data_IF_617119377475
#
_entry.id   IF_617119377475
#
_cell.length_a   1.000
_cell.length_b   1.000
_cell.length_c   1.000
_cell.angle_alpha   90.00
_cell.angle_beta   90.00
_cell.angle_gamma   90.00
#
_symmetry.space_group_name_H-M   'P 1'
#
loop_
_entity.id
_entity.type
_entity.pdbx_description
1 polymer ?
#
# COMPACT_ATOMS: atom_id res chain seq x y z
N UNK A 1 27.11 44.50 -23.05
CA UNK A 1 27.89 44.42 -21.72
C UNK A 1 26.61 44.09 -21.08
N UNK A 2 25.59 44.41 -20.89
CA UNK A 2 24.94 43.40 -19.94
C UNK A 2 24.82 41.69 -19.52
N UNK A 3 24.55 41.26 -20.77
CA UNK A 3 24.88 39.46 -20.99
C UNK A 3 25.89 39.32 -20.35
N UNK A 4 26.59 39.78 -20.07
CA UNK A 4 28.04 39.54 -19.60
C UNK A 4 28.06 39.55 -17.92
N UNK A 5 26.97 40.22 -17.79
CA UNK A 5 26.59 40.56 -16.19
C UNK A 5 26.13 39.42 -15.61
N UNK A 6 25.03 38.65 -16.46
CA UNK A 6 24.06 37.43 -15.76
C UNK A 6 24.92 36.30 -15.78
N UNK A 7 26.42 36.18 -16.48
CA UNK A 7 26.55 34.88 -16.84
C UNK A 7 28.00 34.60 -15.94
N UNK A 8 28.24 35.36 -14.81
CA UNK A 8 29.14 34.73 -13.64
C UNK A 8 29.08 35.23 -12.77
N UNK A 9 28.25 36.14 -11.92
CA UNK A 9 27.74 36.84 -11.00
C UNK A 9 26.52 36.35 -10.25
N UNK A 10 26.17 35.98 -11.27
CA UNK A 10 24.92 35.30 -10.37
C UNK A 10 24.82 33.63 -10.26
N UNK A 11 25.30 32.69 -10.98
CA UNK A 11 25.72 31.47 -10.79
C UNK A 11 26.83 31.28 -9.25
N UNK A 12 27.34 32.19 -8.77
CA UNK A 12 28.57 31.67 -7.60
C UNK A 12 27.46 32.79 -6.59
N UNK A 13 26.58 33.42 -6.73
CA UNK A 13 26.01 33.91 -5.79
C UNK A 13 24.66 32.95 -5.20
N UNK A 14 24.25 32.29 -6.46
CA UNK A 14 23.23 31.18 -6.29
C UNK A 14 24.18 30.17 -5.79
N UNK A 15 24.88 29.26 -5.91
CA UNK A 15 25.75 28.83 -5.45
C UNK A 15 26.27 28.80 -3.67
N UNK A 16 26.31 30.15 -3.68
CA UNK A 16 26.82 30.65 -1.96
C UNK A 16 25.66 30.71 -1.32
N UNK A 17 24.25 31.04 -2.07
CA UNK A 17 23.37 30.85 -1.10
C UNK A 17 23.13 29.58 -0.58
N UNK A 18 22.63 28.69 -1.89
CA UNK A 18 22.64 26.96 -1.48
C UNK A 18 23.15 26.96 -1.02
N UNK A 19 24.85 26.62 -0.27
CA UNK A 19 25.20 26.18 0.78
C UNK A 19 25.30 27.11 2.14
N UNK A 20 24.71 28.11 2.26
CA UNK A 20 24.78 29.25 3.60
C UNK A 20 22.76 28.98 3.83
N UNK A 21 22.45 28.95 2.86
CA UNK A 21 20.69 28.49 3.53
C UNK A 21 20.82 27.29 3.60
N UNK A 22 19.92 26.72 4.69
CA UNK A 22 19.33 25.11 4.87
C UNK A 22 18.01 24.97 4.80
N UNK A 23 17.33 25.71 4.22
CA UNK A 23 16.02 26.03 4.62
C UNK A 23 15.56 26.44 3.03
N UNK A 24 14.89 25.81 2.12
CA UNK A 24 13.97 25.80 0.90
C UNK A 24 12.93 27.43 0.85
N UNK A 25 12.34 27.40 1.96
CA UNK A 25 12.09 29.21 2.10
C UNK A 25 13.06 30.31 1.82
N UNK A 26 13.90 30.04 2.23
CA UNK A 26 14.88 31.41 2.20
C UNK A 26 15.97 30.94 0.83
N UNK A 27 15.94 29.95 0.45
CA UNK A 27 16.70 29.88 -0.91
C UNK A 27 15.82 30.14 -2.15
N UNK A 28 14.55 29.99 -2.14
CA UNK A 28 13.49 30.18 -3.24
C UNK A 28 13.25 32.43 -3.02
N UNK A 29 13.40 32.50 -1.76
CA UNK A 29 13.35 34.24 -1.65
C UNK A 29 14.44 34.93 -2.27
N UNK A 30 15.87 34.65 -1.99
CA UNK A 30 17.08 34.96 -2.45
C UNK A 30 17.24 34.46 -4.32
N UNK A 31 16.45 33.48 -4.41
CA UNK A 31 16.26 33.20 -5.80
C UNK A 31 15.35 34.08 -6.68
N UNK A 32 14.52 34.14 -6.01
CA UNK A 32 13.64 35.15 -6.88
C UNK A 32 13.99 36.87 -6.66
N UNK A 33 14.52 37.58 -5.49
CA UNK A 33 15.58 38.61 -5.84
C UNK A 33 16.73 38.22 -6.61
N UNK A 34 17.45 37.38 -6.67
CA UNK A 34 18.23 37.60 -8.26
C UNK A 34 18.02 37.18 -9.15
N UNK A 35 17.00 36.78 -9.54
CA UNK A 35 16.24 36.47 -10.55
C UNK A 35 15.23 38.13 -11.12
N UNK A 36 14.87 39.14 -10.09
CA UNK A 36 13.97 39.44 -10.17
C UNK A 36 12.88 39.53 -10.24
N UNK A 37 12.05 38.62 -10.37
CA UNK A 37 10.70 37.73 -10.28
C UNK A 37 10.30 37.45 -9.43
N UNK A 38 8.57 37.14 -9.28
CA UNK A 38 7.32 36.78 -8.39
C UNK A 38 8.17 35.14 -8.98
N UNK A 39 8.14 34.05 -7.73
CA UNK A 39 8.58 32.77 -8.00
C UNK A 39 7.64 31.98 -6.63
N UNK A 40 7.35 30.67 -7.25
CA UNK A 40 6.86 29.55 -6.61
C UNK A 40 7.14 28.60 -6.69
N UNK A 41 7.70 27.70 -5.84
CA UNK A 41 8.06 26.16 -5.46
C UNK A 41 6.27 25.46 -5.03
N UNK A 42 6.22 24.51 -6.12
CA UNK A 42 5.09 23.91 -5.61
C UNK A 42 5.42 22.38 -5.47
N UNK A 43 5.35 21.66 -4.41
CA UNK A 43 5.25 19.89 -4.47
C UNK A 43 4.71 19.21 -5.28
N UNK A 44 5.00 17.82 -5.76
CA UNK A 44 4.60 16.81 -6.33
C UNK A 44 2.76 16.76 -6.28
N UNK A 45 2.28 17.46 -5.16
CA UNK A 45 0.57 17.80 -5.12
C UNK A 45 0.19 19.10 -5.13
N UNK A 46 0.58 19.54 -5.60
CA UNK A 46 0.58 21.29 -5.92
C UNK A 46 0.47 22.48 -4.82
N UNK A 47 0.62 21.95 -3.50
CA UNK A 47 0.58 22.51 -2.27
C UNK A 47 2.22 23.66 -2.78
N UNK A 48 2.25 25.02 -1.82
CA UNK A 48 3.06 25.81 -1.93
C UNK A 48 4.09 25.45 -1.01
N UNK A 49 4.90 24.97 -1.43
CA UNK A 49 6.70 24.97 -0.57
C UNK A 49 7.35 26.34 -0.27
N UNK A 50 7.54 26.99 -0.83
CA UNK A 50 8.13 28.10 -0.74
C UNK A 50 7.89 29.05 -2.24
N UNK A 51 8.10 30.39 -1.76
CA UNK A 51 7.80 31.39 -2.64
C UNK A 51 8.72 32.56 -2.25
N UNK A 52 8.32 33.62 -3.18
CA UNK A 52 9.47 34.89 -3.32
C UNK A 52 7.83 35.32 -3.98
N UNK A 53 7.62 36.81 -2.77
CA UNK A 53 6.81 37.47 -3.47
C UNK A 53 7.33 39.29 -3.61
N UNK A 54 7.47 39.87 -4.57
CA UNK A 54 7.99 41.34 -4.50
C UNK A 54 6.92 42.59 -3.72
N UNK A 55 7.54 43.80 -3.42
CA UNK A 55 6.40 44.26 -2.66
C UNK A 55 5.35 45.42 -4.05
N UNK A 56 4.05 44.74 -4.13
CA UNK A 56 2.86 45.10 -4.57
C UNK A 56 2.54 44.50 -6.07
N UNK A 57 3.46 42.76 -6.11
CA UNK A 57 2.94 42.05 -6.71
C UNK A 57 1.58 41.22 -6.47
N UNK A 58 0.96 41.50 -7.28
CA UNK A 58 -0.79 40.45 -7.22
C UNK A 58 -0.94 39.85 -8.28
N UNK A 59 -1.04 38.40 -8.17
CA UNK A 59 -1.49 37.38 -9.16
C UNK A 59 -2.39 36.50 -8.60
N UNK A 60 -3.53 36.22 -9.33
CA UNK A 60 -4.61 34.81 -8.27
C UNK A 60 -3.84 33.71 -8.22
N UNK A 61 -2.95 33.42 -8.89
CA UNK A 61 -2.62 31.86 -8.50
C UNK A 61 -1.36 32.21 -7.10
N UNK A 62 -0.78 32.80 -7.05
CA UNK A 62 -0.26 32.96 -6.01
C UNK A 62 -0.45 33.22 -4.39
N UNK A 63 -1.78 34.36 -4.87
CA UNK A 63 -2.69 34.86 -3.83
C UNK A 63 -3.21 33.31 -2.87
N UNK A 64 -3.67 32.48 -3.47
CA UNK A 64 -3.86 31.35 -3.78
C UNK A 64 -3.18 30.00 -3.06
N UNK A 65 -2.24 30.21 -3.86
CA UNK A 65 -0.87 29.56 -2.99
C UNK A 65 -0.62 29.67 -1.84
N UNK A 66 -0.38 30.91 -1.29
CA UNK A 66 0.47 31.01 -0.66
C UNK A 66 -0.71 31.64 0.61
N UNK A 67 -1.87 31.74 0.61
CA UNK A 67 -3.33 31.77 1.44
C UNK A 67 -3.83 30.67 1.86
N UNK A 68 -4.09 29.89 0.90
CA UNK A 68 -4.91 28.89 1.02
C UNK A 68 -3.77 27.38 1.25
N UNK A 69 -2.46 27.14 0.64
CA UNK A 69 -1.43 26.39 1.16
C UNK A 69 -0.98 25.68 -0.59
N UNK A 70 -2.34 25.55 -1.13
CA UNK A 70 -2.60 24.81 -2.77
C UNK A 70 -2.92 25.79 -3.82
N UNK A 71 -2.22 25.48 -4.58
CA UNK A 71 -3.08 26.35 -6.30
C UNK A 71 -4.51 25.79 -6.56
N UNK A 72 -5.33 26.48 -7.62
CA UNK A 72 -6.61 26.07 -8.19
C UNK A 72 -6.39 24.67 -8.62
N UNK A 73 -7.43 24.01 -8.93
CA UNK A 73 -7.95 22.68 -9.60
C UNK A 73 -7.70 23.11 -11.41
N UNK A 74 -7.74 24.53 -11.69
CA UNK A 74 -7.71 24.82 -13.02
C UNK A 74 -6.36 24.71 -13.40
N UNK A 75 -5.65 25.72 -12.57
CA UNK A 75 -3.98 25.79 -12.52
C UNK A 75 -2.81 24.43 -12.55
N UNK A 76 -3.68 23.42 -11.25
CA UNK A 76 -2.90 22.30 -11.29
C UNK A 76 -3.47 21.31 -12.61
N UNK A 77 -4.80 21.57 -13.28
CA UNK A 77 -4.78 20.56 -14.29
C UNK A 77 -4.04 21.15 -15.67
N UNK A 78 -4.02 22.34 -15.91
CA UNK A 78 -2.91 22.87 -16.65
C UNK A 78 -2.22 22.55 -16.87
N UNK A 79 -0.88 22.50 -15.89
CA UNK A 79 0.28 21.80 -15.37
C UNK A 79 0.40 20.90 -15.85
N UNK A 80 -1.06 19.47 -14.94
CA UNK A 80 -1.04 18.52 -15.62
C UNK A 80 -0.79 17.78 -16.86
N UNK A 81 -1.80 18.55 -17.87
CA UNK A 81 -1.50 18.15 -19.22
C UNK A 81 -1.13 19.05 -20.11
N UNK A 82 0.17 19.85 -19.44
CA UNK A 82 0.85 20.34 -20.43
C UNK A 82 2.29 18.99 -20.95
N UNK A 83 2.57 19.07 -21.84
CA UNK A 83 2.78 17.71 -22.89
C UNK A 83 4.63 18.35 -22.45
N UNK A 84 4.95 19.39 -22.32
CA UNK A 84 6.81 19.78 -22.41
C UNK A 84 6.62 19.51 -21.38
N UNK A 85 5.92 20.08 -19.92
CA UNK A 85 6.13 19.68 -18.21
C UNK A 85 6.20 18.08 -18.09
N UNK A 86 5.43 17.13 -18.40
CA UNK A 86 5.16 15.97 -18.51
C UNK A 86 6.43 15.32 -19.21
N UNK A 87 6.89 15.50 -20.13
CA UNK A 87 8.66 15.58 -20.84
C UNK A 87 9.41 15.85 -20.27
N UNK A 88 9.20 16.21 -19.29
CA UNK A 88 10.49 17.25 -18.05
C UNK A 88 10.83 18.41 -18.92
N UNK A 89 10.42 18.94 -19.44
CA UNK A 89 10.68 20.43 -19.95
C UNK A 89 10.18 21.30 -19.35
N UNK A 90 10.83 22.73 -19.55
CA UNK A 90 10.33 23.72 -19.07
C UNK A 90 9.14 24.40 -20.01
N UNK A 91 8.18 25.18 -20.04
CA UNK A 91 7.17 25.83 -20.70
C UNK A 91 6.74 27.11 -20.27
N UNK A 92 6.42 27.76 -21.12
CA UNK A 92 5.92 29.30 -20.48
C UNK A 92 4.34 29.22 -20.99
N UNK A 93 3.56 29.58 -19.88
CA UNK A 93 2.15 29.37 -20.24
C UNK A 93 1.37 30.29 -19.92
N UNK A 94 0.33 31.20 -20.25
CA UNK A 94 -0.18 32.14 -19.77
C UNK A 94 -1.65 31.28 -18.98
N UNK A 95 -1.48 31.35 -18.43
CA UNK A 95 -2.87 30.95 -17.44
C UNK A 95 -3.98 32.26 -17.95
N UNK A 96 -5.72 31.59 -17.94
CA UNK A 96 -6.59 32.48 -17.85
C UNK A 96 -6.91 33.70 -17.10
N UNK A 97 -6.37 33.16 -15.67
CA UNK A 97 -6.55 34.04 -14.40
C UNK A 97 -5.49 35.01 -14.27
N UNK A 98 -4.60 35.15 -15.26
CA UNK A 98 -3.20 35.85 -14.43
C UNK A 98 -3.25 36.92 -16.29
N UNK A 99 -2.56 37.94 -15.65
CA UNK A 99 -2.25 39.32 -16.57
C UNK A 99 -1.30 38.85 -17.01
N UNK A 100 0.03 38.12 -16.27
CA UNK A 100 1.67 37.60 -16.88
C UNK A 100 1.60 36.27 -17.60
N UNK A 101 2.57 36.41 -18.51
CA UNK A 101 3.18 34.94 -18.48
C UNK A 101 3.91 34.47 -17.91
N UNK A 102 3.76 33.03 -17.80
CA UNK A 102 5.13 31.96 -16.34
C UNK A 102 5.37 31.48 -17.03
N UNK A 103 6.63 31.14 -16.68
CA UNK A 103 7.60 30.34 -16.95
C UNK A 103 7.28 28.70 -16.17
N UNK A 104 6.98 27.83 -15.97
CA UNK A 104 6.60 26.31 -15.48
C UNK A 104 8.23 25.60 -15.72
N UNK A 105 9.05 24.91 -14.71
CA UNK A 105 9.41 24.18 -14.77
C UNK A 105 9.65 22.94 -14.05
N UNK A 106 9.63 21.87 -14.40
CA UNK A 106 9.47 20.65 -14.02
C UNK A 106 10.81 20.72 -12.52
N UNK A 107 10.62 20.11 -11.46
CA UNK A 107 11.82 20.21 -10.53
C UNK A 107 11.79 18.16 -10.24
N UNK A 108 13.06 18.31 -10.78
CA UNK A 108 13.33 16.56 -10.86
C UNK A 108 14.79 16.35 -10.42
N UNK A 109 14.56 15.55 -9.06
CA UNK A 109 15.91 15.21 -9.15
C UNK A 109 16.19 13.69 -8.73
N UNK A 110 17.05 12.78 -8.97
CA UNK A 110 17.47 11.15 -9.40
C UNK A 110 16.35 10.56 -10.36
N UNK A 111 15.91 11.96 -11.38
CA UNK A 111 15.08 10.67 -12.13
C UNK A 111 13.57 11.16 -11.28
N UNK A 112 13.48 11.39 -10.20
CA UNK A 112 11.52 11.70 -10.00
C UNK A 112 11.46 13.20 -9.75
N UNK A 113 10.05 13.94 -10.22
CA UNK A 113 9.51 14.72 -10.83
C UNK A 113 9.10 14.80 -8.55
N UNK A 114 9.92 15.71 -8.33
CA UNK A 114 9.26 16.35 -6.97
C UNK A 114 8.74 17.63 -6.58
N UNK A 115 8.36 17.89 -7.95
CA UNK A 115 7.14 19.54 -7.64
C UNK A 115 7.52 20.62 -9.54
N UNK A 116 7.26 21.72 -8.76
CA UNK A 116 6.97 22.63 -10.28
C UNK A 116 7.56 23.88 -9.49
N UNK A 117 8.37 24.86 -10.43
CA UNK A 117 8.70 25.97 -10.27
C UNK A 117 8.11 26.87 -10.95
N UNK A 118 7.77 27.73 -10.80
CA UNK A 118 6.57 28.96 -11.24
C UNK A 118 7.23 30.38 -11.30
N UNK A 119 7.69 31.06 -12.33
CA UNK A 119 8.45 32.08 -12.06
C UNK A 119 7.14 33.10 -13.26
N UNK A 120 7.12 34.56 -12.85
CA UNK A 120 6.41 35.14 -13.43
C UNK A 120 6.87 36.71 -14.44
N UNK A 121 6.75 36.29 -15.57
CA UNK A 121 7.24 37.49 -15.80
C UNK A 121 6.43 38.60 -16.13
N UNK A 122 7.09 39.69 -15.32
CA UNK A 122 6.57 40.69 -14.86
C UNK A 122 6.45 41.85 -16.16
N UNK A 123 7.84 42.08 -16.61
CA UNK A 123 8.84 42.77 -17.64
C UNK A 123 9.25 42.61 -18.72
N UNK A 124 9.06 40.96 -19.57
CA UNK A 124 9.54 40.64 -20.06
C UNK A 124 10.98 39.95 -20.41
N UNK A 125 11.53 40.16 -18.85
CA UNK A 125 13.09 39.51 -19.02
C UNK A 125 13.21 38.40 -18.68
N UNK A 126 12.48 37.48 -18.34
CA UNK A 126 12.95 36.05 -18.30
C UNK A 126 13.43 35.16 -19.12
N UNK A 127 12.46 35.48 -20.47
CA UNK A 127 13.11 34.55 -22.11
C UNK A 127 14.87 34.93 -22.11
N UNK A 128 15.80 36.51 -21.82
CA UNK A 128 16.70 36.96 -21.32
C UNK A 128 17.53 35.96 -20.55
N UNK A 129 17.48 35.04 -20.03
CA UNK A 129 17.99 34.67 -19.03
C UNK A 129 18.82 33.49 -19.36
N UNK A 130 20.03 33.19 -19.43
CA UNK A 130 20.46 32.36 -20.44
C UNK A 130 19.99 30.93 -19.60
N UNK A 131 19.76 29.26 -20.66
CA UNK A 131 19.67 28.57 -20.25
C UNK A 131 19.98 28.24 -19.20
N UNK A 132 21.69 28.09 -19.32
CA UNK A 132 22.59 27.17 -17.83
C UNK A 132 22.42 28.45 -16.39
N UNK A 133 21.39 29.34 -16.53
CA UNK A 133 21.62 29.79 -15.17
C UNK A 133 20.05 29.46 -14.90
N UNK A 134 18.83 28.94 -15.33
CA UNK A 134 17.98 28.09 -15.54
C UNK A 134 18.14 26.45 -14.97
N UNK A 135 18.66 26.17 -15.72
CA UNK A 135 19.43 24.87 -15.45
C UNK A 135 19.74 24.51 -13.79
N UNK A 136 20.47 25.65 -13.46
CA UNK A 136 21.45 25.63 -12.50
C UNK A 136 20.09 26.14 -10.71
N UNK A 137 19.01 26.76 -11.01
CA UNK A 137 18.33 27.24 -10.52
C UNK A 137 17.54 25.81 -10.21
N UNK A 138 17.01 25.43 -11.39
CA UNK A 138 15.84 24.15 -11.40
C UNK A 138 16.82 23.07 -10.22
N UNK A 139 18.21 22.93 -11.00
CA UNK A 139 18.88 21.86 -10.07
C UNK A 139 19.24 22.47 -8.22
N UNK A 140 19.20 23.16 -8.11
CA UNK A 140 19.59 23.60 -6.80
C UNK A 140 18.14 23.58 -6.03
N UNK A 141 17.11 24.12 -6.71
CA UNK A 141 15.75 24.08 -6.10
C UNK A 141 14.92 22.13 -5.53
N UNK A 142 15.64 21.94 -6.75
CA UNK A 142 15.05 20.72 -7.43
C UNK A 142 16.05 19.43 -5.67
N UNK A 143 16.92 20.22 -5.58
CA UNK A 143 18.30 19.61 -4.45
C UNK A 143 17.69 19.98 -3.02
N UNK A 144 17.62 21.27 -3.08
CA UNK A 144 16.75 21.72 -1.76
C UNK A 144 15.52 21.20 -1.37
N UNK A 145 14.54 20.56 -2.07
CA UNK A 145 13.09 20.59 -2.32
C UNK A 145 13.15 18.98 -1.57
N UNK A 146 14.11 18.09 -2.68
CA UNK A 146 14.55 16.67 -2.22
C UNK A 146 14.93 16.48 -1.00
N UNK A 147 15.81 17.70 0.05
CA UNK A 147 16.35 17.30 1.36
C UNK A 147 15.33 17.91 2.08
N UNK A 148 14.36 18.57 2.22
CA UNK A 148 13.34 19.62 2.48
C UNK A 148 12.47 18.04 2.51
N UNK A 149 11.75 18.12 1.49
CA UNK A 149 10.83 15.94 1.31
C UNK A 149 11.46 15.08 2.50
N UNK A 150 12.85 15.07 2.51
CA UNK A 150 13.46 13.88 2.99
C UNK A 150 13.86 14.19 4.74
N UNK A 151 13.52 15.60 4.41
CA UNK A 151 13.62 16.01 6.26
C UNK A 151 12.33 16.08 6.66
N UNK A 152 11.25 15.81 6.28
CA UNK A 152 9.77 16.05 6.40
C UNK A 152 9.35 14.72 6.90
N UNK A 153 10.27 13.76 5.93
CA UNK A 153 10.07 12.44 6.13
C UNK A 153 10.96 11.88 7.42
N UNK A 154 11.90 12.68 7.60
CA UNK A 154 12.70 12.03 8.91
C UNK A 154 12.26 12.41 9.93
N UNK A 155 11.38 13.25 10.04
CA UNK A 155 10.79 13.72 11.41
C UNK A 155 9.75 13.03 11.69
N UNK A 156 8.91 12.29 11.04
CA UNK A 156 7.76 11.29 10.93
C UNK A 156 8.14 9.74 10.50
N UNK A 157 9.69 9.74 9.91
CA UNK A 157 11.00 8.73 9.58
C UNK A 157 10.81 7.94 10.58
N UNK A 158 11.10 8.39 12.07
CA UNK A 158 11.32 7.88 13.28
C UNK A 158 10.87 6.97 13.94
N UNK A 159 9.36 7.06 13.50
CA UNK A 159 8.37 6.15 13.96
C UNK A 159 8.00 4.96 12.75
N UNK A 160 8.11 5.51 11.89
CA UNK A 160 7.56 4.67 10.03
C UNK A 160 8.80 3.67 10.41
N UNK A 161 10.22 4.38 10.35
CA UNK A 161 11.55 4.00 10.14
C UNK A 161 11.84 2.45 11.68
N UNK A 162 11.42 2.74 12.77
CA UNK A 162 11.22 1.61 13.91
C UNK A 162 10.34 0.40 13.14
N UNK A 163 9.23 1.07 13.13
CA UNK A 163 8.07 0.19 12.67
C UNK A 163 8.58 -0.80 11.27
N UNK A 164 9.12 -0.31 10.07
CA UNK A 164 9.78 -0.82 9.18
C UNK A 164 11.25 -1.96 9.22
N UNK A 165 11.83 -1.21 10.58
CA UNK A 165 12.77 -2.24 10.79
C UNK A 165 12.09 -3.92 11.85
N UNK A 166 11.33 -3.21 12.33
CA UNK A 166 10.48 -4.16 13.40
C UNK A 166 10.19 -5.45 12.29
N UNK A 167 9.27 -5.01 11.20
CA UNK A 167 8.25 -5.56 9.94
C UNK A 167 9.81 -6.66 9.30
N UNK A 168 11.00 -6.22 9.42
CA UNK A 168 12.08 -6.75 8.98
C UNK A 168 12.96 -7.88 9.24
N UNK A 169 12.55 -7.89 10.83
CA UNK A 169 13.14 -8.43 12.22
C UNK A 169 14.07 -8.03 12.60
N UNK A 170 14.44 -6.91 12.13
CA UNK A 170 15.67 -5.99 12.50
C UNK A 170 16.23 -6.22 14.30
N UNK A 171 15.30 -6.48 14.96
CA UNK A 171 15.25 -5.87 16.50
C UNK A 171 15.89 -7.92 16.63
N UNK A 172 16.46 -7.91 17.89
CA UNK A 172 17.11 -8.79 18.14
C UNK A 172 16.87 -9.15 19.36
N UNK A 173 15.76 -8.70 19.91
CA UNK A 173 14.83 -8.44 21.06
C UNK A 173 13.94 -7.84 21.04
N UNK A 174 12.49 -8.15 21.94
CA UNK A 174 11.37 -7.10 22.40
C UNK A 174 12.17 -6.31 23.59
N UNK A 175 12.86 -6.06 24.44
CA UNK A 175 13.89 -5.47 24.99
C UNK A 175 14.18 -4.07 24.21
N UNK A 176 14.88 -4.66 23.28
CA UNK A 176 15.44 -3.19 22.23
C UNK A 176 14.38 -2.84 21.29
N UNK A 177 13.53 -3.55 20.74
CA UNK A 177 12.41 -2.86 20.35
C UNK A 177 11.65 -1.95 21.29
N UNK A 178 11.27 -2.19 22.27
CA UNK A 178 10.97 -0.81 23.35
C UNK A 178 11.78 0.14 23.65
N UNK A 179 13.01 -0.13 23.70
CA UNK A 179 13.74 0.88 24.44
C UNK A 179 14.22 2.05 22.86
N UNK A 180 13.91 1.57 21.54
CA UNK A 180 14.11 2.12 20.83
C UNK A 180 12.51 3.06 20.27
N UNK A 181 11.46 2.32 20.97
CA UNK A 181 10.25 2.76 20.81
C UNK A 181 9.62 3.94 22.19
N UNK A 182 10.99 4.13 22.76
CA UNK A 182 10.90 4.56 24.43
C UNK A 182 10.17 6.43 23.92
N UNK A 183 10.71 6.71 22.65
CA UNK A 183 10.54 8.25 23.18
C UNK A 183 9.36 8.45 21.75
N UNK A 184 8.83 7.64 21.41
CA UNK A 184 8.03 7.76 20.24
C UNK A 184 6.17 6.89 21.04
N UNK A 185 5.51 7.66 20.30
CA UNK A 185 3.71 7.00 20.30
C UNK A 185 3.79 5.23 20.16
N UNK A 186 4.88 4.38 19.78
CA UNK A 186 4.53 3.16 20.23
C UNK A 186 4.66 2.89 21.51
N UNK A 187 5.48 3.46 22.09
CA UNK A 187 5.43 2.86 23.75
C UNK A 187 4.56 2.48 24.54
N UNK A 188 3.34 3.18 24.19
CA UNK A 188 1.85 2.68 24.64
C UNK A 188 0.64 2.42 23.51
N UNK A 189 1.19 2.20 22.54
CA UNK A 189 0.32 1.97 21.11
C UNK A 189 -0.19 0.61 21.42
N UNK A 190 -1.40 -0.05 21.78
CA UNK A 190 -1.76 -1.19 21.72
C UNK A 190 -2.94 -1.36 20.63
N UNK A 191 -2.57 -1.59 19.30
CA UNK A 191 -3.69 -1.84 18.12
C UNK A 191 -4.55 -3.21 18.34
N UNK A 192 -5.00 -3.67 17.98
CA UNK A 192 -6.43 -4.80 18.09
C UNK A 192 -5.50 -5.71 17.15
N UNK A 193 -5.62 -5.42 16.01
CA UNK A 193 -5.07 -5.90 14.43
C UNK A 193 -4.09 -5.20 13.48
N UNK A 194 -4.01 -5.35 12.14
CA UNK A 194 -3.29 -4.76 11.59
C UNK A 194 -4.40 -5.14 9.86
N UNK A 195 -4.41 -3.96 8.81
CA UNK A 195 -4.81 -4.41 7.55
C UNK A 195 -3.62 -4.31 6.70
N UNK A 196 -3.81 -4.90 5.85
CA UNK A 196 -2.48 -4.84 4.94
C UNK A 196 -3.63 -5.29 3.60
N UNK A 197 -2.88 -3.62 2.62
CA UNK A 197 -4.26 -4.09 1.63
C UNK A 197 -2.61 -4.18 0.41
N UNK A 198 -3.14 -4.64 -1.05
CA UNK A 198 -2.18 -5.08 -1.82
C UNK A 198 -2.13 -3.82 -3.19
N UNK A 199 -1.48 -2.99 -3.50
CA UNK A 199 -1.25 -1.96 -4.47
C UNK A 199 -0.80 -2.37 -5.92
N UNK A 200 -0.98 -3.56 -5.66
CA UNK A 200 -0.25 -4.15 -7.20
C UNK A 200 -1.51 -4.07 -8.18
N UNK A 201 -2.72 -4.50 -8.07
CA UNK A 201 -3.96 -4.46 -8.84
C UNK A 201 -4.48 -2.85 -8.77
N UNK A 202 -3.63 -2.12 -8.08
CA UNK A 202 -4.33 -0.64 -7.64
C UNK A 202 -3.94 0.13 -8.68
N UNK A 203 -5.30 0.36 -9.91
CA UNK A 203 -4.98 1.15 -10.67
C UNK A 203 -6.62 2.41 -10.64
N UNK A 204 -5.75 3.25 -9.67
CA UNK A 204 -6.72 4.78 -9.75
C UNK A 204 -6.06 5.55 -10.85
N UNK A 205 -7.36 5.95 -12.08
CA UNK A 205 -6.64 7.55 -13.14
C UNK A 205 -6.51 8.59 -12.16
N UNK A 206 -6.97 8.77 -11.05
CA UNK A 206 -7.41 9.96 -10.37
C UNK A 206 -6.41 10.09 -9.06
N UNK A 207 -6.14 9.40 -8.65
CA UNK A 207 -5.53 8.88 -7.20
C UNK A 207 -4.06 8.49 -7.08
N UNK A 208 -2.87 8.80 -6.37
CA UNK A 208 -2.29 8.78 -6.14
C UNK A 208 -2.09 7.22 -4.84
N UNK A 209 -0.97 6.34 -4.35
CA UNK A 209 -0.90 5.27 -3.44
C UNK A 209 -0.74 6.80 -2.13
N UNK A 210 0.19 7.71 -2.25
CA UNK A 210 -0.24 8.69 -1.13
C UNK A 210 -2.00 8.87 -0.86
N UNK A 211 -2.46 9.51 -1.69
CA UNK A 211 -3.34 9.58 -1.50
C UNK A 211 -4.67 9.12 -0.56
N UNK A 212 -4.47 7.64 -1.11
CA UNK A 212 -4.94 6.37 -0.63
C UNK A 212 -4.51 6.09 0.93
N UNK A 213 -3.28 6.72 1.32
CA UNK A 213 -3.27 6.68 2.87
C UNK A 213 -3.24 7.69 3.51
N UNK A 214 -4.04 9.33 2.87
CA UNK A 214 -4.42 10.27 3.79
C UNK A 214 -6.00 10.00 4.07
N UNK A 215 -6.58 9.03 3.16
CA UNK A 215 -7.96 8.85 2.79
C UNK A 215 -8.16 7.86 4.12
N UNK A 216 -7.94 6.32 4.11
CA UNK A 216 -7.45 5.97 5.05
C UNK A 216 -7.32 6.57 6.70
N UNK A 217 -6.02 6.88 6.56
CA UNK A 217 -6.08 8.28 7.92
C UNK A 217 -6.96 9.10 8.37
N UNK A 218 -7.92 9.55 7.29
CA UNK A 218 -9.31 10.55 7.46
C UNK A 218 -10.10 9.67 7.87
N UNK A 219 -10.63 8.52 7.29
CA UNK A 219 -11.52 7.49 8.33
C UNK A 219 -11.47 6.69 9.29
N UNK A 220 -9.85 6.34 9.83
CA UNK A 220 -9.79 5.29 10.40
C UNK A 220 -8.97 6.07 11.57
N UNK A 221 -9.39 6.60 12.81
CA UNK A 221 -8.45 7.34 13.95
C UNK A 221 -7.47 6.20 14.45
N UNK A 222 -6.52 7.30 14.37
CA UNK A 222 -5.27 6.82 15.23
C UNK A 222 -4.12 5.11 14.48
N UNK A 223 -5.42 5.18 12.82
CA UNK A 223 -4.55 4.17 12.11
C UNK A 223 -3.21 3.69 11.37
N UNK A 224 -2.68 5.39 11.42
CA UNK A 224 -1.30 5.70 11.26
C UNK A 224 -0.68 4.69 10.14
N UNK A 225 -1.44 4.39 9.14
CA UNK A 225 -1.47 4.25 7.64
C UNK A 225 0.07 4.46 7.15
N UNK A 226 1.28 3.28 6.49
CA UNK A 226 2.41 3.71 5.88
C UNK A 226 2.15 2.96 4.76
N UNK A 227 3.30 3.24 3.53
CA UNK A 227 3.73 2.21 2.84
C UNK A 227 4.67 1.10 3.34
N UNK A 228 4.77 -0.04 2.62
CA UNK A 228 5.64 -1.22 3.17
C UNK A 228 5.99 -2.65 2.28
N UNK A 229 7.03 -2.56 1.79
CA UNK A 229 7.02 -3.21 0.37
C UNK A 229 5.99 -3.35 -0.50
N UNK A 230 5.60 -2.26 -1.07
CA UNK A 230 4.44 -2.08 -1.65
C UNK A 230 3.14 -2.34 -1.93
N UNK A 231 2.59 -2.12 -0.33
CA UNK A 231 1.76 -2.55 0.48
C UNK A 231 1.35 -1.43 1.33
N UNK A 232 -0.19 -0.83 1.68
CA UNK A 232 -0.51 -0.12 2.59
C UNK A 232 -0.63 -0.91 4.23
N UNK A 233 0.11 -0.33 5.00
CA UNK A 233 0.06 -1.54 6.39
C UNK A 233 -1.12 -0.23 7.36
N UNK A 234 -1.87 -0.74 7.87
CA UNK A 234 -2.26 0.47 8.51
C UNK A 234 -2.74 -0.11 9.74
N UNK A 235 -2.80 0.04 11.12
CA UNK A 235 -3.45 -0.41 12.53
C UNK A 235 -5.01 -0.27 12.74
N UNK A 236 -6.08 -1.10 13.30
CA UNK A 236 -6.77 -1.20 13.50
C UNK A 236 -7.07 -1.39 15.06
N UNK A 237 -7.90 -0.48 15.65
CA UNK A 237 -8.21 -0.22 17.52
C UNK A 237 -9.40 -0.71 17.76
N UNK A 238 -10.52 -0.93 17.19
CA UNK A 238 -12.00 -1.00 16.79
C UNK A 238 -12.42 -2.41 16.29
N UNK A 239 -13.64 -2.74 16.70
CA UNK A 239 -14.42 -3.52 16.41
C UNK A 239 -15.25 -2.98 15.41
N UNK A 240 -15.34 -3.01 13.92
CA UNK A 240 -16.60 -2.24 13.23
C UNK A 240 -14.87 -1.37 11.89
N UNK A 241 -14.07 -1.23 12.83
CA UNK A 241 -12.78 0.05 11.93
C UNK A 241 -12.86 -0.97 10.20
N UNK A 242 -13.13 -2.38 10.07
CA UNK A 242 -13.27 -3.44 9.10
C UNK A 242 -14.29 -3.37 8.49
N UNK A 243 -15.25 -2.61 8.48
CA UNK A 243 -16.62 -2.73 7.91
C UNK A 243 -16.22 -1.60 6.45
N UNK A 244 -15.58 -0.48 6.65
CA UNK A 244 -14.85 0.78 5.89
C UNK A 244 -14.37 0.41 4.83
N UNK A 245 -13.65 -1.08 5.51
CA UNK A 245 -12.80 -1.87 3.95
C UNK A 245 -13.60 -2.36 2.68
N UNK A 246 -14.88 -2.84 2.60
CA UNK A 246 -15.54 -3.40 1.87
C UNK A 246 -16.45 -2.55 0.92
N UNK A 247 -16.73 -1.24 1.35
CA UNK A 247 -16.73 -0.44 0.40
C UNK A 247 -15.45 0.33 -0.70
N UNK A 248 -14.46 0.27 -0.04
CA UNK A 248 -12.84 0.55 -0.43
C UNK A 248 -12.16 -0.99 -1.21
N UNK A 249 -12.51 -2.18 -1.20
CA UNK A 249 -12.24 -2.68 -1.26
C UNK A 249 -13.20 -2.52 -2.77
N UNK A 250 -14.32 -2.62 -2.84
CA UNK A 250 -15.17 -2.09 -4.21
C UNK A 250 -14.73 -1.08 -5.17
N UNK A 251 -14.38 -0.37 -4.62
CA UNK A 251 -14.61 1.36 -5.31
C UNK A 251 -13.15 1.49 -6.01
N UNK A 252 -12.01 0.58 -5.55
CA UNK A 252 -10.41 1.03 -5.72
C UNK A 252 -10.45 -0.50 -6.33
N UNK A 253 -11.00 -1.86 -6.10
CA UNK A 253 -10.41 -3.38 -6.71
C UNK A 253 -9.52 -3.34 -6.06
N UNK A 254 -9.54 -2.93 -4.19
CA UNK A 254 -8.13 -3.67 -3.49
C UNK A 254 -8.91 -5.18 -3.04
N UNK A 255 -7.64 -5.73 -2.62
CA UNK A 255 -7.62 -7.15 -1.51
C UNK A 255 -7.00 -6.61 -0.56
N UNK A 256 -7.86 -6.66 0.25
CA UNK A 256 -7.35 -6.45 1.97
C UNK A 256 -7.43 -7.43 2.86
N UNK A 257 -6.36 -7.64 3.73
CA UNK A 257 -6.59 -8.84 4.56
C UNK A 257 -6.36 -7.96 6.31
N UNK A 258 -7.05 -8.73 6.83
CA UNK A 258 -7.03 -7.80 8.41
C UNK A 258 -6.68 -9.35 9.00
N UNK A 259 -5.64 -8.55 9.90
CA UNK A 259 -4.88 -9.62 10.43
C UNK A 259 -5.44 -9.97 11.50
N UNK A 260 -4.52 -11.26 12.49
CA UNK A 260 -4.95 -12.09 13.43
C UNK A 260 -4.97 -11.12 14.79
N UNK A 261 -5.52 -11.15 16.03
CA UNK A 261 -5.29 -9.95 16.76
C UNK A 261 -3.80 -10.25 17.30
N UNK A 262 -2.86 -8.69 17.76
CA UNK A 262 -1.60 -8.23 18.06
C UNK A 262 -1.91 -8.21 19.82
N UNK A 263 -1.32 -9.49 20.22
CA UNK A 263 -0.77 -9.23 21.56
C UNK A 263 0.08 -8.41 22.39
N UNK A 264 1.31 -8.65 21.26
CA UNK A 264 2.38 -7.97 21.38
C UNK A 264 3.46 -7.17 20.28
N UNK A 265 3.62 -5.82 19.64
CA UNK A 265 3.84 -5.26 18.60
C UNK A 265 5.26 -6.10 18.13
N UNK A 266 6.23 -6.62 19.41
CA UNK A 266 6.79 -7.44 18.15
C UNK A 266 6.78 -8.65 17.74
N UNK A 267 5.49 -9.56 17.92
CA UNK A 267 4.78 -9.92 17.27
C UNK A 267 4.52 -10.11 15.47
N UNK A 268 4.79 -8.47 15.15
CA UNK A 268 4.10 -8.08 14.01
C UNK A 268 4.95 -8.79 13.05
N UNK A 269 6.77 -8.91 13.06
CA UNK A 269 6.78 -9.67 11.89
C UNK A 269 6.59 -10.85 11.26
N UNK A 270 5.93 -11.72 12.34
CA UNK A 270 5.58 -13.04 12.13
C UNK A 270 4.03 -12.99 11.40
N UNK A 271 2.68 -11.66 11.80
CA UNK A 271 1.78 -11.87 11.59
C UNK A 271 1.86 -10.80 10.18
N UNK A 272 2.55 -10.43 10.09
CA UNK A 272 2.96 -9.39 8.46
C UNK A 272 2.90 -10.72 7.32
N UNK A 273 3.85 -11.78 8.00
CA UNK A 273 4.08 -12.93 6.79
C UNK A 273 3.08 -13.82 6.92
N UNK A 274 2.43 -14.08 7.38
CA UNK A 274 1.26 -14.74 7.44
C UNK A 274 0.29 -13.86 6.35
N UNK A 275 0.06 -12.79 6.96
CA UNK A 275 -0.79 -11.52 5.84
C UNK A 275 -0.14 -11.53 5.00
N UNK A 276 0.98 -11.54 4.37
CA UNK A 276 1.51 -11.49 2.93
C UNK A 276 1.04 -12.92 2.13
N UNK A 277 1.14 -13.55 2.77
CA UNK A 277 1.11 -15.32 2.08
C UNK A 277 -0.70 -15.39 2.06
N UNK A 278 -1.57 -14.70 2.57
CA UNK A 278 -3.34 -14.60 3.00
C UNK A 278 -3.17 -14.14 1.49
N UNK A 279 -2.58 -12.52 1.58
CA UNK A 279 -3.16 -11.76 -0.06
C UNK A 279 -2.56 -12.51 -1.07
N UNK A 280 -1.40 -13.47 -1.60
CA UNK A 280 -0.70 -14.44 -2.22
C UNK A 280 -2.02 -15.64 -2.27
N UNK A 281 -2.20 -15.76 -1.33
CA UNK A 281 -3.67 -16.84 -1.85
C UNK A 281 -4.65 -16.36 -2.46
N UNK A 282 -5.61 -15.07 -1.52
CA UNK A 282 -6.29 -14.25 -2.49
C UNK A 282 -6.12 -13.54 -3.73
N UNK A 283 -5.08 -14.17 -4.19
CA UNK A 283 -4.41 -13.64 -6.00
C UNK A 283 -4.90 -14.83 -6.60
N UNK A 284 -4.92 -16.21 -6.06
CA UNK A 284 -4.94 -17.21 -6.43
C UNK A 284 -6.16 -17.12 -7.56
N UNK A 285 -6.18 -17.41 -8.89
CA UNK A 285 -7.21 -17.94 -9.71
C UNK A 285 -8.43 -17.98 -9.02
N UNK A 286 -8.38 -19.71 -8.28
CA UNK A 286 -9.36 -20.34 -7.77
C UNK A 286 -10.00 -19.65 -6.37
N UNK A 287 -9.57 -18.82 -6.57
CA UNK A 287 -9.84 -17.80 -5.01
C UNK A 287 -11.24 -16.37 -5.62
N UNK A 288 -12.54 -17.16 -4.96
CA UNK A 288 -13.74 -16.43 -5.64
C UNK A 288 -14.39 -15.97 -3.90
N UNK A 289 -13.67 -15.49 -3.04
CA UNK A 289 -14.19 -15.47 -2.13
C UNK A 289 -14.14 -13.70 -1.73
N UNK A 290 -14.57 -12.98 -0.65
CA UNK A 290 -14.39 -11.91 -0.75
C UNK A 290 -13.16 -10.91 -1.05
N UNK A 291 -13.53 -9.52 -1.38
CA UNK A 291 -12.25 -9.15 -1.32
C UNK A 291 -11.26 -8.75 0.11
N UNK A 292 -12.20 -8.39 0.74
CA UNK A 292 -11.89 -8.04 2.51
C UNK A 292 -12.17 -9.40 3.65
N UNK A 293 -11.08 -10.22 3.52
CA UNK A 293 -11.05 -11.14 4.59
C UNK A 293 -10.20 -10.97 5.42
N UNK A 294 -10.61 -11.93 6.55
CA UNK A 294 -9.47 -11.78 7.80
C UNK A 294 -8.30 -13.20 8.18
N UNK A 295 -6.98 -12.98 8.70
CA UNK A 295 -6.83 -14.43 9.09
C UNK A 295 -7.19 -15.29 9.39
N UNK A 296 -8.45 -15.04 10.20
CA UNK A 296 -8.75 -16.08 10.87
C UNK A 296 -10.04 -17.15 9.82
N UNK A 297 -10.57 -16.40 8.58
CA UNK A 297 -11.41 -16.65 7.73
C UNK A 297 -10.19 -17.84 6.43
N UNK A 298 -9.40 -17.50 6.32
CA UNK A 298 -8.14 -18.11 5.99
C UNK A 298 -7.16 -19.01 6.70
N UNK A 299 -7.46 -19.42 7.84
CA UNK A 299 -6.39 -19.88 8.84
C UNK A 299 -5.77 -22.10 7.78
N UNK A 300 -7.25 -21.99 7.28
CA UNK A 300 -7.33 -23.44 7.09
C UNK A 300 -6.51 -23.46 5.42
N UNK A 301 -6.87 -22.91 4.37
CA UNK A 301 -6.73 -22.65 3.30
C UNK A 301 -4.95 -22.41 2.79
N UNK A 302 -4.62 -21.70 3.79
CA UNK A 302 -3.11 -20.99 3.72
C UNK A 302 -2.20 -22.16 3.78
N UNK A 303 -2.41 -22.93 5.21
CA UNK A 303 -1.01 -23.98 5.06
C UNK A 303 -1.34 -24.70 3.89
N UNK A 304 -2.61 -24.90 3.20
CA UNK A 304 -2.53 -26.00 2.19
C UNK A 304 -2.40 -25.41 0.61
N UNK A 305 -1.81 -24.20 0.72
CA UNK A 305 -1.63 -23.51 -0.32
C UNK A 305 0.24 -23.88 -0.18
N UNK A 306 0.50 -23.54 0.91
CA UNK A 306 2.02 -23.80 1.21
C UNK A 306 2.67 -25.34 1.15
N UNK A 307 1.67 -26.49 1.19
CA UNK A 307 1.81 -27.81 0.87
C UNK A 307 1.05 -28.06 -0.09
N UNK A 308 0.80 -27.40 -1.17
CA UNK A 308 0.26 -27.45 -2.78
C UNK A 308 1.57 -28.13 -3.67
N UNK A 309 1.23 -29.40 -4.23
CA UNK A 309 1.91 -29.87 -5.10
C UNK A 309 2.82 -31.09 -4.26
N UNK A 310 2.53 -31.32 -2.55
CA UNK A 310 3.39 -32.64 -1.75
C UNK A 310 1.88 -33.61 -2.28
N UNK A 311 2.19 -34.00 -3.33
CA UNK A 311 1.54 -35.28 -3.38
C UNK A 311 2.09 -36.94 -2.58
N UNK A 312 3.36 -36.47 -2.27
CA UNK A 312 3.59 -37.72 -1.27
C UNK A 312 3.31 -37.29 0.20
N UNK A 313 2.82 -36.42 0.39
CA UNK A 313 1.95 -36.59 1.57
C UNK A 313 0.62 -36.60 1.80
N UNK A 314 0.24 -37.46 0.72
CA UNK A 314 -1.45 -38.53 0.24
C UNK A 314 -1.05 -39.85 0.67
N UNK A 315 -1.65 -40.22 1.19
CA UNK A 315 -2.19 -41.66 1.27
C UNK A 315 -2.49 -42.04 0.15
N UNK A 316 -1.92 -43.69 -0.10
CA UNK A 316 -1.91 -44.11 -1.71
C UNK A 316 -3.19 -44.75 -1.51
N UNK A 317 -4.27 -45.17 -0.32
CA UNK A 317 -5.76 -45.31 -0.50
C UNK A 317 -6.41 -43.48 -0.74
N UNK A 318 -6.48 -42.85 -0.53
CA UNK A 318 -7.02 -41.52 -0.64
C UNK A 318 -6.63 -41.39 -2.20
N UNK A 319 -5.31 -41.28 -2.72
CA UNK A 319 -4.99 -41.33 -4.42
C UNK A 319 -5.72 -41.74 -5.45
N UNK A 320 -6.37 -43.19 -4.89
CA UNK A 320 -7.35 -44.34 -5.31
C UNK A 320 -8.48 -43.97 -5.47
N UNK A 321 -8.83 -42.77 -4.07
CA UNK A 321 -10.24 -42.29 -3.76
C UNK A 321 -10.46 -41.27 -4.41
N UNK A 322 -9.48 -40.49 -4.60
CA UNK A 322 -9.95 -39.15 -5.51
C UNK A 322 -9.46 -39.41 -6.95
N UNK A 323 -9.04 -40.72 -7.67
CA UNK A 323 -8.80 -41.32 -8.81
C UNK A 323 -10.48 -41.63 -9.01
N UNK A 324 -10.84 -42.35 -7.96
CA UNK A 324 -13.04 -42.55 -8.82
C UNK A 324 -13.35 -41.95 -8.38
N UNK A 325 -13.50 -40.39 -7.63
CA UNK A 325 -14.39 -39.38 -7.40
C UNK A 325 -14.17 -38.82 -9.28
N UNK A 326 -12.84 -38.52 -9.64
CA UNK A 326 -12.89 -38.25 -10.94
C UNK A 326 -13.37 -38.65 -11.82
N UNK A 327 -13.60 -39.96 -12.00
CA UNK A 327 -13.83 -40.95 -12.67
C UNK A 327 -14.95 -41.10 -12.43
N UNK A 328 -15.79 -41.16 -11.51
CA UNK A 328 -17.30 -42.14 -11.58
C UNK A 328 -18.40 -40.67 -10.83
N UNK A 329 -17.78 -39.05 -10.96
CA UNK A 329 -18.32 -38.22 -10.66
C UNK A 329 -18.98 -38.00 -9.44
N UNK A 330 -18.24 -38.99 -7.97
CA UNK A 330 -18.59 -39.04 -6.90
C UNK A 330 -17.66 -38.08 -5.87
N UNK A 331 -18.55 -38.52 -4.73
CA UNK A 331 -18.08 -37.14 -3.64
C UNK A 331 -17.88 -37.71 -2.78
N UNK A 332 -16.82 -38.86 -2.85
CA UNK A 332 -16.26 -40.06 -1.76
C UNK A 332 -15.22 -39.12 -0.72
N UNK A 333 -14.45 -38.03 -1.48
CA UNK A 333 -13.75 -37.39 -0.53
C UNK A 333 -14.07 -36.15 0.32
N UNK A 334 -14.95 -35.69 -0.27
CA UNK A 334 -15.73 -34.79 0.15
C UNK A 334 -16.48 -35.26 1.55
N UNK A 335 -17.21 -36.17 1.52
CA UNK A 335 -17.59 -36.82 2.05
C UNK A 335 -16.86 -37.56 3.48
N UNK A 336 -15.89 -38.42 3.14
CA UNK A 336 -14.83 -38.40 3.96
C UNK A 336 -14.40 -36.88 5.11
N UNK A 337 -14.12 -35.91 4.07
CA UNK A 337 -13.39 -34.57 5.02
C UNK A 337 -14.25 -34.27 6.28
N UNK A 338 -15.67 -34.37 5.28
CA UNK A 338 -17.01 -33.70 6.59
C UNK A 338 -16.94 -34.83 8.26
N UNK A 339 -16.64 -36.11 7.50
CA UNK A 339 -16.94 -37.27 8.74
C UNK A 339 -16.15 -36.86 9.18
N UNK A 340 -14.37 -36.34 9.25
CA UNK A 340 -13.76 -37.07 9.65
C UNK A 340 -13.56 -34.89 10.62
N UNK A 341 -14.16 -34.27 10.02
CA UNK A 341 -14.16 -32.87 10.54
C UNK A 341 -15.86 -32.73 11.65
N UNK A 342 -16.14 -33.23 11.31
CA UNK A 342 -17.60 -33.35 11.94
C UNK A 342 -17.60 -35.05 13.14
N UNK A 343 -16.30 -35.19 13.19
CA UNK A 343 -15.93 -36.08 14.85
C UNK A 343 -16.68 -37.14 14.76
N UNK A 344 -16.97 -37.95 13.53
CA UNK A 344 -17.84 -39.19 12.83
C UNK A 344 -18.90 -38.78 12.99
N UNK A 345 -19.74 -37.96 13.36
CA UNK A 345 -21.02 -37.83 12.99
C UNK A 345 -21.97 -37.82 12.38
N UNK A 346 -22.32 -38.80 11.63
CA UNK A 346 -23.12 -39.37 10.46
C UNK A 346 -24.33 -38.16 10.28
N UNK A 347 -24.76 -37.80 11.32
CA UNK A 347 -25.88 -36.22 11.20
C UNK A 347 -25.06 -35.58 11.15
N UNK A 348 -24.18 -34.81 11.60
CA UNK A 348 -23.58 -33.44 11.23
C UNK A 348 -22.99 -33.18 9.81
N UNK A 349 -22.40 -34.83 9.17
CA UNK A 349 -21.92 -35.05 8.11
C UNK A 349 -23.21 -34.46 7.42
N UNK A 350 -24.48 -35.76 7.44
CA UNK A 350 -25.46 -35.30 6.33
C UNK A 350 -25.91 -33.54 6.03
N UNK A 351 -25.75 -32.87 7.44
CA UNK A 351 -26.14 -32.02 7.19
C UNK A 351 -25.11 -30.81 6.46
N UNK A 352 -23.83 -30.94 6.93
CA UNK A 352 -23.41 -30.30 6.10
C UNK A 352 -22.72 -30.61 4.25
N UNK A 353 -23.25 -31.82 4.14
CA UNK A 353 -22.96 -32.19 2.88
C UNK A 353 -24.86 -32.05 1.98
N UNK A 354 -25.88 -31.85 3.09
CA UNK A 354 -27.24 -31.43 2.49
C UNK A 354 -27.55 -32.55 2.00
N UNK A 355 -27.11 -34.21 2.45
CA UNK A 355 -27.59 -35.19 2.17
C UNK A 355 -28.43 -36.33 2.81
N UNK A 356 -28.74 -37.25 3.30
CA UNK A 356 -29.88 -37.89 3.89
C UNK A 356 -28.18 -38.83 4.69
N UNK A 357 -28.60 -39.24 5.99
CA UNK A 357 -28.00 -39.64 6.68
C UNK A 357 -27.74 -41.15 6.31
N UNK A 358 -28.50 -41.60 5.65
CA UNK A 358 -28.38 -43.29 4.52
C UNK A 358 -27.20 -43.21 4.06
N UNK A 359 -27.21 -41.95 2.68
CA UNK A 359 -26.33 -41.60 1.89
C UNK A 359 -25.06 -41.74 2.52
N UNK A 360 -24.53 -40.91 3.71
CA UNK A 360 -23.17 -40.87 4.28
C UNK A 360 -22.90 -42.00 4.92
N UNK A 361 -24.04 -42.74 5.46
CA UNK A 361 -23.43 -44.09 5.76
C UNK A 361 -23.40 -45.11 4.95
N UNK A 362 -24.05 -45.11 3.22
CA UNK A 362 -23.31 -46.03 2.32
C UNK A 362 -22.44 -45.52 2.08
N UNK A 363 -21.70 -44.20 2.22
CA UNK A 363 -20.62 -43.81 1.20
C UNK A 363 -19.36 -44.08 2.32
N UNK A 364 -19.83 -44.13 3.91
CA UNK A 364 -18.41 -44.14 4.60
C UNK A 364 -18.26 -45.88 4.78
N UNK A 365 -19.29 -46.57 4.75
CA UNK A 365 -19.11 -48.22 4.35
C UNK A 365 -18.32 -48.42 3.16
N UNK A 366 -18.39 -47.94 2.24
CA UNK A 366 -17.98 -48.32 0.82
C UNK A 366 -16.18 -47.50 0.95
N UNK A 367 -16.05 -46.11 1.72
CA UNK A 367 -14.53 -46.24 1.95
C UNK A 367 -14.16 -46.82 2.77
N UNK A 368 -14.77 -47.63 3.48
CA UNK A 368 -13.64 -48.67 4.35
C UNK A 368 -13.63 -50.29 3.66
N UNK A 369 -14.82 -50.54 2.98
CA UNK A 369 -14.90 -51.94 2.55
C UNK A 369 -14.13 -51.70 1.12
N UNK A 370 -14.14 -50.65 0.30
CA UNK A 370 -13.82 -50.83 -1.16
C UNK A 370 -12.16 -49.99 -1.57
N UNK A 371 -12.13 -49.02 -0.98
CA UNK A 371 -10.88 -48.13 -0.48
C UNK A 371 -10.07 -48.27 0.64
N UNK A 372 -9.99 -49.20 1.60
CA UNK A 372 -9.58 -50.18 2.63
C UNK A 372 -9.49 -48.21 3.59
N UNK A 373 -10.02 -46.96 3.64
CA UNK A 373 -9.35 -45.93 4.82
C UNK A 373 -10.11 -46.58 6.10
N UNK A 374 -9.19 -46.60 6.55
CA UNK A 374 -8.91 -47.38 8.22
C UNK A 374 -9.48 -45.86 9.09
N UNK A 375 -10.82 -45.47 9.05
CA UNK A 375 -11.41 -44.80 10.00
C UNK A 375 -11.92 -45.35 11.41
N UNK A 376 -11.53 -46.20 11.52
CA UNK A 376 -11.22 -46.58 13.06
C UNK A 376 -10.16 -46.61 13.90
N UNK A 377 -9.12 -46.22 13.20
CA UNK A 377 -7.41 -45.82 13.66
C UNK A 377 -7.73 -44.79 13.79
N UNK A 378 -7.44 -44.28 15.50
CA UNK A 378 -7.17 -42.69 15.36
C UNK A 378 -5.79 -42.36 15.50
N UNK A 379 -4.71 -43.21 15.07
CA UNK A 379 -3.57 -42.74 15.08
C UNK A 379 -2.98 -42.04 13.11
N UNK A 380 -4.36 -42.87 12.65
CA UNK A 380 -4.56 -42.21 11.23
C UNK A 380 -5.12 -41.11 10.53
N UNK A 381 -6.20 -40.49 11.59
CA UNK A 381 -7.07 -39.18 11.27
C UNK A 381 -6.46 -38.15 10.53
N UNK A 382 -5.02 -37.84 11.43
CA UNK A 382 -4.45 -36.66 11.01
C UNK A 382 -4.20 -36.78 9.54
N UNK A 383 -3.39 -37.82 9.55
CA UNK A 383 -2.96 -38.08 7.97
C UNK A 383 -3.66 -38.26 6.68
N UNK A 384 -5.34 -39.24 7.35
CA UNK A 384 -6.58 -38.84 6.57
C UNK A 384 -6.78 -37.76 6.36
N UNK A 385 -7.33 -36.75 7.38
CA UNK A 385 -7.63 -35.10 7.40
C UNK A 385 -6.65 -34.58 5.88
N UNK A 386 -5.09 -34.77 6.58
CA UNK A 386 -4.61 -33.90 6.09
C UNK A 386 -4.44 -34.39 4.10
N UNK A 387 -4.22 -35.47 3.82
CA UNK A 387 -4.37 -36.01 2.91
C UNK A 387 -5.64 -35.80 1.72
N UNK A 388 -6.60 -35.84 2.57
CA UNK A 388 -8.40 -35.58 2.04
C UNK A 388 -7.99 -34.28 1.60
N UNK A 389 -7.73 -33.44 2.85
CA UNK A 389 -7.35 -31.67 2.24
C UNK A 389 -6.89 -31.39 1.65
N UNK A 390 -5.22 -31.53 1.14
CA UNK A 390 -4.94 -31.58 0.20
C UNK A 390 -5.68 -31.44 -1.33
N UNK A 391 -6.34 -32.88 -1.47
CA UNK A 391 -6.69 -33.07 -2.48
C UNK A 391 -8.37 -32.36 -2.79
N UNK A 392 -8.68 -32.16 -2.03
CA UNK A 392 -10.08 -31.04 -1.85
C UNK A 392 -9.17 -29.62 -2.46
N UNK A 393 -7.92 -29.28 -2.10
CA UNK A 393 -7.73 -27.95 -2.14
C UNK A 393 -7.27 -27.72 -3.70
N UNK A 394 -6.41 -28.95 -4.37
CA UNK A 394 -6.33 -29.19 -5.80
C UNK A 394 -7.55 -29.42 -6.44
N UNK A 395 -9.05 -29.94 -6.00
CA UNK A 395 -9.69 -29.88 -6.87
C UNK A 395 -11.15 -29.10 -6.63
N UNK A 396 -11.47 -28.53 -5.52
CA UNK A 396 -12.32 -27.18 -5.36
C UNK A 396 -11.58 -26.24 -4.91
N UNK A 397 -10.78 -25.66 -4.81
CA UNK A 397 -9.98 -24.51 -5.08
C UNK A 397 -9.90 -24.08 -2.81
N UNK A 398 -9.37 -23.32 -3.08
CA UNK A 398 -9.13 -22.50 -1.27
C UNK A 398 -10.74 -21.96 -0.91
N UNK A 399 -11.54 -21.67 -1.58
CA UNK A 399 -13.24 -21.56 -0.99
C UNK A 399 -14.16 -22.63 -0.43
N UNK A 400 -13.62 -23.92 -0.77
CA UNK A 400 -14.05 -25.08 -0.07
C UNK A 400 -14.00 -25.01 1.50
N UNK A 401 -12.67 -24.55 2.08
CA UNK A 401 -12.14 -24.35 3.03
C UNK A 401 -12.23 -22.62 3.93
N UNK A 402 -12.93 -21.68 3.41
CA UNK A 402 -12.94 -20.58 3.69
C UNK A 402 -14.47 -20.72 5.11
N UNK A 403 -14.07 -20.42 6.19
CA UNK A 403 -14.92 -20.27 7.40
C UNK A 403 -15.93 -19.35 7.58
N UNK A 404 -17.30 -19.11 7.64
CA UNK A 404 -18.28 -18.56 7.20
C UNK A 404 -17.65 -17.30 8.23
N UNK A 405 -18.16 -16.12 8.69
CA UNK A 405 -17.59 -15.32 9.76
C UNK A 405 -17.93 -15.29 10.52
N UNK A 406 -17.42 -15.71 11.59
CA UNK A 406 -17.76 -15.65 13.24
C UNK A 406 -18.27 -14.52 13.40
N UNK A 407 -19.50 -14.20 13.69
CA UNK A 407 -19.84 -13.10 14.66
C UNK A 407 -18.58 -13.14 15.76
N UNK A 408 -17.86 -12.40 16.02
CA UNK A 408 -17.46 -12.88 17.47
C UNK A 408 -18.43 -12.15 18.48
N UNK A 409 -18.72 -13.20 19.75
CA UNK A 409 -18.96 -13.30 20.65
C UNK A 409 -18.13 -12.21 21.64
#
# INVERSE_FOLDING_TARGET
>A
MEEKRWESCNAEALLDKFFSQDNLRQLALSTGELLGCPLLVLDDTFHGAAHHLPLGFSDALFETAVRCGEITYEAGATISKNAMLTAGWADYVQLADSPYRQRFAPLISAGVRLGCLICVDTDGHLEKIPPQTWELVEHILSKQLFMEVSRQDKSSETVEDILMHLLDGGFSSAAHFQLQASGTYLAGFHPRAFALTDLETYHSAYMGKRHLKEELEAQIADSHPFLYKGDVFLFLHREGDGDIFSELAKEFQLKILISAPIDDLFTLPQLYRTAREALELMKDERFHGEAVCTAQQLRTPLPLKNLEGRGDLIPIALRRLAAHDREKDTQYCETLYHYLTCCHSLKKTSDALYTHRNTVLYRIRRLQEDFAIPLEEPSQHADLLLGVSLILFDTKGPDFFLSAPQAEV
#
